data_IF_104989337433
#
_entry.id   IF_104989337433
#
_cell.length_a   1.000
_cell.length_b   1.000
_cell.length_c   1.000
_cell.angle_alpha   90.00
_cell.angle_beta   90.00
_cell.angle_gamma   90.00
#
_symmetry.space_group_name_H-M   'P 1'
#
loop_
_entity.id
_entity.type
_entity.pdbx_description
1 polymer ?
#
# COMPACT_ATOMS: atom_id res chain seq x y z
N UNK A 1 3.66 -2.24 23.91
CA UNK A 1 2.60 -1.89 22.58
C UNK A 1 2.06 -2.96 21.80
N UNK A 2 1.12 -2.78 21.88
CA UNK A 2 0.09 -3.58 20.93
C UNK A 2 0.01 -3.93 19.58
N UNK A 3 0.47 -4.13 18.77
CA UNK A 3 -0.05 -4.01 17.18
C UNK A 3 -1.27 -4.65 16.97
N UNK A 4 -2.28 -4.59 16.72
CA UNK A 4 -3.12 -5.20 15.60
C UNK A 4 -3.35 -4.82 14.18
N UNK A 5 -3.60 -5.70 13.38
CA UNK A 5 -4.01 -5.55 11.77
C UNK A 5 -5.29 -6.04 12.02
N UNK A 6 -6.31 -5.14 11.30
CA UNK A 6 -8.06 -5.48 11.35
C UNK A 6 -8.32 -4.94 10.25
N UNK A 7 -9.00 -5.89 9.58
CA UNK A 7 -9.67 -4.66 8.39
C UNK A 7 -10.42 -3.69 8.62
N UNK A 8 -10.59 -2.89 7.55
CA UNK A 8 -11.19 -1.58 7.56
C UNK A 8 -12.41 -1.55 7.13
N UNK A 9 -13.66 -1.26 7.40
CA UNK A 9 -15.22 -1.29 7.70
C UNK A 9 -15.64 0.21 6.99
N UNK A 10 -16.85 0.06 6.01
CA UNK A 10 -17.49 1.21 5.67
C UNK A 10 -17.29 2.20 7.02
N UNK A 11 -17.53 1.90 8.08
CA UNK A 11 -17.68 3.26 9.71
C UNK A 11 -16.11 3.71 9.24
N UNK A 12 -15.45 3.07 8.85
CA UNK A 12 -13.69 3.56 8.96
C UNK A 12 -13.22 4.49 8.03
N UNK A 13 -14.23 4.69 7.03
CA UNK A 13 -13.87 5.55 5.43
C UNK A 13 -13.25 6.88 6.35
N UNK A 14 -13.60 7.66 7.13
CA UNK A 14 -13.55 9.02 7.47
C UNK A 14 -12.26 8.95 7.82
N UNK A 15 -11.81 8.24 8.86
CA UNK A 15 -10.20 7.70 9.27
C UNK A 15 -9.56 7.07 8.19
N UNK A 16 -9.74 6.28 7.31
CA UNK A 16 -8.99 6.21 6.40
C UNK A 16 -9.11 7.07 4.65
N UNK A 17 -10.07 7.77 4.90
CA UNK A 17 -9.69 9.44 4.15
C UNK A 17 -8.31 10.01 4.68
N UNK A 18 -8.44 10.56 6.14
CA UNK A 18 -7.52 11.43 7.04
C UNK A 18 -6.17 10.93 7.20
N UNK A 19 -5.85 9.69 6.91
CA UNK A 19 -4.80 8.60 7.39
C UNK A 19 -4.21 8.28 5.70
N UNK A 20 -4.83 8.50 4.63
CA UNK A 20 -4.30 8.41 2.90
C UNK A 20 -3.80 9.76 2.87
N UNK A 21 -4.29 10.71 3.03
CA UNK A 21 -3.55 11.80 2.71
C UNK A 21 -2.83 12.37 3.92
N UNK A 22 -2.69 12.03 4.93
CA UNK A 22 -1.44 12.69 6.00
C UNK A 22 -0.54 11.69 5.38
N UNK A 23 -0.06 10.54 5.18
CA UNK A 23 0.86 9.76 4.47
C UNK A 23 1.08 9.83 3.34
N UNK A 24 0.05 10.18 2.22
CA UNK A 24 0.67 10.81 0.79
C UNK A 24 1.18 11.78 1.12
N UNK A 25 0.60 12.82 1.70
CA UNK A 25 1.59 14.24 1.96
C UNK A 25 2.57 13.82 2.26
N UNK A 26 3.10 13.20 3.46
CA UNK A 26 4.36 13.06 4.39
C UNK A 26 5.77 12.54 3.21
N UNK A 27 4.93 11.92 2.13
CA UNK A 27 5.97 11.33 1.17
C UNK A 27 6.34 12.15 -0.18
N UNK A 28 5.29 12.70 -0.64
CA UNK A 28 5.43 13.65 -1.66
C UNK A 28 4.85 15.13 -1.78
N UNK A 29 4.47 15.39 -0.42
CA UNK A 29 4.54 16.66 -0.26
C UNK A 29 5.53 17.99 -0.55
N UNK A 30 6.63 17.61 -0.15
CA UNK A 30 7.51 18.50 -0.73
C UNK A 30 8.24 18.30 -2.00
N UNK A 31 7.50 17.36 -2.50
CA UNK A 31 8.20 17.21 -3.92
C UNK A 31 7.34 17.71 -5.26
N UNK A 32 5.91 18.30 -4.34
CA UNK A 32 4.74 18.34 -5.80
C UNK A 32 4.25 19.55 -5.13
N UNK A 33 3.53 20.26 -5.94
CA UNK A 33 2.88 21.45 -5.79
C UNK A 33 1.38 21.24 -4.95
N UNK A 34 1.39 22.37 -3.85
CA UNK A 34 -0.18 22.09 -3.06
C UNK A 34 -1.26 21.73 -4.18
N UNK A 35 -2.04 22.59 -5.31
CA UNK A 35 -2.51 22.63 -5.92
C UNK A 35 -2.68 21.41 -6.55
N UNK A 36 -1.54 20.41 -7.14
CA UNK A 36 -1.43 19.61 -7.54
C UNK A 36 -1.63 18.31 -6.09
N UNK A 37 -1.39 18.19 -5.46
CA UNK A 37 -2.10 17.39 -4.17
C UNK A 37 -3.00 17.55 -4.23
N UNK A 38 -3.90 18.96 -3.94
CA UNK A 38 -5.55 18.76 -3.38
C UNK A 38 -6.38 18.24 -4.26
N UNK A 39 -5.50 18.03 -6.16
CA UNK A 39 -6.54 17.83 -7.05
C UNK A 39 -6.53 16.22 -6.91
N UNK A 40 -5.22 15.75 -6.56
CA UNK A 40 -5.12 14.09 -6.49
C UNK A 40 -6.26 13.79 -5.11
N UNK A 41 -5.78 14.06 -3.51
CA UNK A 41 -6.76 14.23 -2.67
C UNK A 41 -8.36 13.81 -3.11
N UNK A 42 -8.83 14.73 -3.63
CA UNK A 42 -10.16 14.78 -4.20
C UNK A 42 -10.37 14.21 -5.19
N UNK A 43 -9.49 13.55 -5.86
CA UNK A 43 -10.01 12.66 -7.18
C UNK A 43 -9.68 10.84 -6.32
N UNK A 44 -8.18 10.88 -5.98
CA UNK A 44 -8.39 9.89 -5.09
C UNK A 44 -8.73 9.10 -4.02
N UNK A 45 -9.13 10.26 -2.97
CA UNK A 45 -9.38 10.11 -1.54
C UNK A 45 -10.21 10.89 -1.03
N UNK A 46 -11.41 10.97 -2.10
CA UNK A 46 -12.73 11.51 -1.63
C UNK A 46 -13.40 9.93 -0.98
N UNK A 47 -14.54 10.26 -0.25
CA UNK A 47 -15.18 9.63 0.93
C UNK A 47 -15.98 8.07 -0.54
N UNK A 48 -16.44 8.46 -1.57
CA UNK A 48 -17.25 7.61 -2.48
C UNK A 48 -16.36 7.06 -3.35
N UNK A 49 -15.10 7.52 -3.59
CA UNK A 49 -13.68 6.47 -3.89
C UNK A 49 -13.26 5.71 -3.10
N UNK A 50 -13.19 5.87 -2.34
CA UNK A 50 -12.42 5.10 -1.07
C UNK A 50 -13.80 4.33 -0.90
N UNK A 51 -14.88 3.95 -0.75
CA UNK A 51 -15.88 3.65 -0.26
C UNK A 51 -16.34 2.26 -1.72
N UNK A 52 -16.07 3.03 -2.80
CA UNK A 52 -16.42 2.26 -3.86
C UNK A 52 -15.14 1.26 -4.00
N UNK A 53 -13.67 1.60 -3.89
CA UNK A 53 -12.80 0.87 -3.65
C UNK A 53 -12.54 -0.48 -2.75
N UNK A 54 -13.38 0.12 -1.21
CA UNK A 54 -13.09 -0.69 -0.20
C UNK A 54 -14.41 -1.82 -0.44
N UNK A 55 -15.26 -1.87 -1.31
CA UNK A 55 -16.17 -2.81 -2.00
C UNK A 55 -15.87 -3.49 -2.91
N UNK A 56 -14.84 -3.10 -3.54
CA UNK A 56 -14.41 -3.47 -5.06
C UNK A 56 -13.99 -5.32 -4.20
N UNK A 57 -14.62 -6.11 -5.50
CA UNK A 57 -13.82 -7.60 -5.02
C UNK A 57 -12.70 -7.52 -5.47
N UNK A 58 -11.90 -8.73 -5.24
CA UNK A 58 -10.62 -9.09 -5.00
C UNK A 58 -9.72 -7.56 -4.52
N UNK A 59 -10.20 -6.78 -3.86
CA UNK A 59 -9.43 -5.51 -3.08
C UNK A 59 -9.93 -5.53 -1.53
N UNK A 60 -8.35 -5.60 -0.74
CA UNK A 60 -9.11 -5.69 0.70
C UNK A 60 -7.78 -4.64 1.48
N UNK A 61 -8.40 -4.06 2.70
CA UNK A 61 -7.65 -2.84 3.17
C UNK A 61 -8.09 -3.42 4.58
N UNK A 62 -6.59 -3.18 5.13
CA UNK A 62 -6.39 -2.83 6.67
C UNK A 62 -5.57 -2.03 7.29
N UNK A 63 -6.08 -1.91 8.48
CA UNK A 63 -5.25 -0.73 9.77
C UNK A 63 -4.48 -1.99 10.41
N UNK A 64 -3.10 -0.76 10.64
CA UNK A 64 -2.37 -1.41 11.62
C UNK A 64 -2.32 -0.30 12.64
N UNK A 65 -3.17 -0.57 13.89
CA UNK A 65 -3.62 -0.11 14.92
C UNK A 65 -2.56 -0.19 16.37
N UNK A 66 -1.75 0.27 16.79
CA UNK A 66 -1.21 0.59 17.88
C UNK A 66 -1.87 1.31 18.97
N UNK A 67 -1.77 -0.05 20.28
CA UNK A 67 -2.55 0.77 21.10
C UNK A 67 -4.20 1.30 21.02
N UNK A 68 -4.75 0.43 20.03
CA UNK A 68 -6.09 1.17 19.35
C UNK A 68 -5.99 2.34 18.44
N UNK A 69 -4.74 3.29 18.44
CA UNK A 69 -4.54 4.40 17.37
C UNK A 69 -4.47 3.75 16.16
N UNK A 70 -4.76 4.39 15.22
CA UNK A 70 -4.27 3.94 13.79
C UNK A 70 -2.92 4.49 13.20
N UNK A 71 -2.08 3.32 13.20
CA UNK A 71 -0.71 3.42 12.77
C UNK A 71 -0.20 3.58 11.42
N UNK A 72 -1.21 2.79 10.64
CA UNK A 72 -0.89 2.61 9.36
C UNK A 72 -1.93 2.22 7.96
N UNK A 73 -1.87 1.78 7.38
CA UNK A 73 -2.63 0.91 6.37
C UNK A 73 -1.82 0.36 5.09
N UNK A 74 -2.75 -0.51 4.71
CA UNK A 74 -2.67 -1.54 3.11
C UNK A 74 -3.48 -1.78 2.71
N UNK A 75 -3.44 -1.49 1.16
CA UNK A 75 -4.72 -2.08 0.45
C UNK A 75 -3.67 -3.41 -0.42
N UNK A 76 -4.74 -4.29 -0.51
CA UNK A 76 -3.80 -5.38 -1.45
C UNK A 76 -4.97 -5.54 -2.79
N UNK A 77 -4.71 -6.30 -3.58
CA UNK A 77 -5.09 -6.79 -4.53
C UNK A 77 -4.71 -7.63 -5.60
N UNK A 78 -5.61 -8.93 -6.17
CA UNK A 78 -5.61 -10.24 -6.35
C UNK A 78 -6.46 -10.06 -8.09
N UNK A 79 -5.90 -10.92 -8.56
CA UNK A 79 -7.14 -11.19 -10.18
C UNK A 79 -6.87 -9.61 -10.59
N UNK A 80 -8.03 -9.16 -11.15
CA UNK A 80 -8.70 -7.83 -12.21
C UNK A 80 -8.94 -6.56 -11.55
N UNK A 81 -8.79 -6.69 -9.80
CA UNK A 81 -8.56 -5.29 -9.17
C UNK A 81 -6.98 -4.58 -9.06
N UNK A 82 -6.13 -5.71 -9.69
CA UNK A 82 -4.66 -5.03 -9.72
C UNK A 82 -4.46 -3.90 -10.57
N UNK A 83 -3.65 -2.98 -10.15
CA UNK A 83 -3.50 -2.00 -11.30
C UNK A 83 -2.71 -2.17 -12.36
N UNK A 84 -2.14 -3.83 -12.79
CA UNK A 84 -1.26 -3.50 -13.99
C UNK A 84 -1.66 -5.24 -13.67
N UNK A 85 -1.67 -5.79 -14.85
CA UNK A 85 -1.65 -7.06 -15.37
C UNK A 85 -0.03 -7.91 -15.00
N UNK A 86 -0.47 -8.58 -14.00
CA UNK A 86 1.11 -9.26 -13.66
C UNK A 86 0.84 -10.52 -13.52
N UNK A 87 -0.52 -11.02 -13.86
CA UNK A 87 -0.71 -12.37 -14.09
C UNK A 87 -1.33 -13.03 -13.17
N UNK A 88 -1.69 -14.23 -13.14
CA UNK A 88 -2.96 -14.73 -12.12
C UNK A 88 -2.58 -15.65 -10.49
N UNK A 89 -0.86 -15.64 -10.23
CA UNK A 89 0.08 -15.73 -9.33
C UNK A 89 0.19 -14.84 -8.33
N UNK A 90 -0.07 -13.32 -9.03
CA UNK A 90 0.41 -12.43 -7.79
C UNK A 90 -0.65 -11.29 -7.05
N UNK A 91 -0.35 -11.53 -6.00
CA UNK A 91 -0.95 -10.49 -5.26
C UNK A 91 -0.44 -8.75 -5.35
N UNK A 92 -0.57 -7.70 -5.51
CA UNK A 92 -0.15 -6.73 -5.45
C UNK A 92 -0.41 -6.02 -4.07
N UNK A 93 0.57 -5.07 -3.20
CA UNK A 93 0.27 -4.34 -2.53
C UNK A 93 0.22 -2.60 -3.17
N UNK A 94 -0.88 -2.32 -3.64
CA UNK A 94 -1.23 -0.93 -4.05
C UNK A 94 -0.78 0.01 -2.99
N UNK A 95 -1.13 -0.28 -1.90
CA UNK A 95 -0.52 1.03 -0.92
C UNK A 95 -0.25 0.52 0.56
N UNK A 96 1.11 0.78 1.17
CA UNK A 96 1.58 0.55 2.60
C UNK A 96 1.82 1.72 2.65
N UNK A 97 1.59 2.36 4.03
CA UNK A 97 1.57 3.28 4.80
C UNK A 97 2.06 3.17 6.24
N UNK A 98 2.77 3.89 6.82
CA UNK A 98 3.20 3.86 8.33
C UNK A 98 3.03 5.14 8.89
N UNK A 99 2.24 6.09 9.17
CA UNK A 99 2.40 7.35 9.85
C UNK A 99 3.91 7.79 10.45
N UNK A 100 3.96 8.81 10.45
CA UNK A 100 5.53 9.68 10.42
C UNK A 100 6.01 9.04 12.16
N UNK A 101 4.70 9.12 13.16
CA UNK A 101 5.12 9.19 14.59
C UNK A 101 4.99 7.15 14.60
N UNK A 102 4.82 6.79 14.37
CA UNK A 102 4.51 5.24 14.42
C UNK A 102 5.74 4.61 13.50
N UNK A 103 6.95 5.36 12.49
CA UNK A 103 7.71 4.51 12.05
C UNK A 103 9.08 4.02 12.73
N UNK A 104 9.72 2.77 12.86
CA UNK A 104 10.71 2.40 13.06
C UNK A 104 9.84 1.55 14.35
N UNK A 105 8.59 1.36 14.09
CA UNK A 105 8.00 0.45 15.65
C UNK A 105 7.55 -1.06 14.86
N UNK A 106 8.29 -0.93 13.36
CA UNK A 106 8.11 -2.73 13.11
C UNK A 106 6.30 -2.69 12.32
N UNK A 107 5.79 -1.63 12.25
CA UNK A 107 4.43 -1.73 11.72
C UNK A 107 4.37 -2.21 10.16
N UNK A 108 5.33 -1.16 9.80
CA UNK A 108 5.59 -1.84 7.85
C UNK A 108 5.61 -3.33 8.10
N UNK A 109 6.48 -3.76 8.52
CA UNK A 109 7.05 -5.89 8.66
C UNK A 109 5.46 -6.05 9.27
N UNK A 110 5.09 -5.51 10.10
CA UNK A 110 3.67 -6.72 9.95
C UNK A 110 2.77 -6.33 9.10
N UNK A 111 2.48 -5.19 8.09
CA UNK A 111 1.68 -4.63 7.26
C UNK A 111 2.15 -6.31 6.06
N UNK A 112 3.51 -5.91 5.80
CA UNK A 112 4.07 -7.26 4.55
C UNK A 112 3.43 -8.33 5.25
N UNK A 113 3.66 -8.94 6.31
CA UNK A 113 3.91 -10.10 7.15
C UNK A 113 1.82 -10.45 6.72
N UNK A 114 1.26 -9.66 6.85
CA UNK A 114 -0.39 -9.67 6.39
C UNK A 114 -0.62 -9.61 5.03
N UNK A 115 0.16 -9.28 3.63
CA UNK A 115 -0.23 -9.48 2.67
C UNK A 115 1.00 -10.61 2.48
N UNK A 116 1.37 -11.01 2.88
CA UNK A 116 2.59 -12.66 2.40
C UNK A 116 0.78 -13.34 3.53
N UNK A 117 0.36 -13.52 4.45
CA UNK A 117 -0.36 -14.60 4.79
C UNK A 117 -1.56 -14.47 3.79
N UNK A 118 -1.76 -13.14 2.77
CA UNK A 118 -3.35 -13.07 2.32
C UNK A 118 -2.90 -13.99 0.87
N UNK A 119 -2.11 -14.03 0.58
CA UNK A 119 -1.57 -14.30 -0.52
C UNK A 119 -1.59 -15.12 -0.70
N UNK A 120 -0.70 -16.40 0.83
CA UNK A 120 -0.90 -17.47 0.83
C UNK A 120 -2.46 -18.10 1.02
N UNK A 121 -3.41 -17.47 1.19
CA UNK A 121 -4.65 -17.79 1.86
C UNK A 121 -5.53 -17.90 0.20
N UNK A 122 -4.63 -17.05 -0.65
CA UNK A 122 -5.40 -16.68 -2.14
C UNK A 122 -4.89 -18.06 -3.04
N UNK A 123 -3.52 -18.71 -2.47
CA UNK A 123 -2.42 -19.35 -3.27
C UNK A 123 -1.94 -18.69 -4.43
N UNK A 124 -1.07 -17.46 -4.09
CA UNK A 124 -0.33 -16.66 -4.91
C UNK A 124 0.95 -17.05 -4.37
N UNK A 125 1.51 -16.92 -5.24
CA UNK A 125 3.50 -17.35 -5.53
C UNK A 125 3.91 -16.20 -5.75
N UNK A 126 3.56 -14.57 -5.53
CA UNK A 126 4.56 -13.36 -5.74
C UNK A 126 3.91 -12.54 -5.31
N UNK A 127 4.46 -11.53 -4.73
CA UNK A 127 3.65 -10.49 -3.94
C UNK A 127 4.41 -8.90 -5.04
N UNK A 128 4.12 -8.32 -5.58
CA UNK A 128 4.42 -7.03 -6.41
C UNK A 128 4.13 -5.93 -5.73
N UNK A 129 4.43 -4.83 -5.83
CA UNK A 129 4.78 -3.12 -5.63
C UNK A 129 5.11 -2.32 -6.35
N UNK A 130 4.62 -1.48 -6.51
CA UNK A 130 5.32 0.03 -6.88
C UNK A 130 5.71 0.99 -5.65
N UNK A 131 6.77 1.68 -6.21
CA UNK A 131 7.32 2.54 -5.03
C UNK A 131 7.98 3.43 -6.10
N UNK A 132 8.15 4.82 -5.69
CA UNK A 132 8.65 5.78 -5.97
C UNK A 132 10.19 6.35 -5.82
N UNK A 133 10.95 6.19 -7.34
CA UNK A 133 12.36 6.04 -7.46
C UNK A 133 13.26 6.58 -6.59
N UNK A 134 12.34 7.90 -5.73
CA UNK A 134 13.65 8.91 -4.98
C UNK A 134 12.76 8.54 -3.45
N UNK A 135 11.83 7.50 -3.26
CA UNK A 135 11.92 7.11 -2.25
C UNK A 135 12.31 5.97 -1.27
N UNK A 136 14.23 6.29 -1.48
CA UNK A 136 14.81 5.51 -1.25
C UNK A 136 14.83 4.57 0.24
N UNK A 137 14.62 5.56 1.34
CA UNK A 137 13.33 4.80 1.92
C UNK A 137 13.07 3.29 2.63
N UNK A 138 12.19 4.02 1.73
CA UNK A 138 10.87 2.73 1.25
C UNK A 138 11.56 1.52 0.31
N UNK A 139 12.39 1.88 -0.40
CA UNK A 139 13.27 1.09 -1.35
C UNK A 139 14.61 0.08 -0.42
N UNK A 140 14.77 0.53 0.54
CA UNK A 140 15.72 -0.19 1.35
C UNK A 140 14.87 -1.08 2.29
N UNK A 141 13.98 -0.58 2.90
CA UNK A 141 12.90 -1.60 3.71
C UNK A 141 12.20 -2.51 2.95
N UNK A 142 11.67 -2.70 1.91
CA UNK A 142 11.39 -3.56 0.66
C UNK A 142 12.45 -4.88 0.78
N UNK A 143 13.83 -3.95 0.08
CA UNK A 143 14.75 -4.67 -0.27
C UNK A 143 14.93 -6.15 1.33
N UNK A 144 15.12 -5.13 2.78
CA UNK A 144 15.06 -6.04 3.97
C UNK A 144 13.92 -7.17 3.52
N UNK A 145 12.65 -6.72 3.06
CA UNK A 145 11.43 -7.79 2.99
C UNK A 145 11.67 -9.22 1.73
N UNK A 146 12.60 -8.80 1.56
CA UNK A 146 12.59 -9.57 0.55
C UNK A 146 12.43 -9.74 -1.25
N UNK A 147 12.20 -7.97 -1.54
CA UNK A 147 11.66 -7.71 -2.75
C UNK A 147 12.65 -7.37 -3.57
N UNK A 148 12.85 -7.73 -5.11
CA UNK A 148 13.71 -7.22 -5.84
C UNK A 148 13.32 -6.31 -6.61
N UNK A 149 13.77 -5.57 -7.86
CA UNK A 149 13.37 -4.92 -9.27
C UNK A 149 13.05 -5.55 -9.94
N UNK A 150 12.32 -5.57 -10.47
CA UNK A 150 11.32 -6.23 -12.33
C UNK A 150 11.39 -5.37 -12.94
N UNK A 151 10.88 -4.33 -12.83
CA UNK A 151 10.62 -3.43 -13.68
C UNK A 151 10.36 -1.98 -13.54
N UNK A 152 9.63 -1.11 -14.51
CA UNK A 152 9.51 0.40 -13.56
C UNK A 152 8.33 0.62 -14.38
N UNK A 153 7.31 1.86 -13.59
CA UNK A 153 6.26 2.18 -14.61
C UNK A 153 5.98 3.70 -13.86
N UNK A 154 5.49 4.84 -15.21
CA UNK A 154 5.64 6.07 -15.08
C UNK A 154 3.77 6.10 -14.69
N UNK A 155 4.00 7.31 -13.37
CA UNK A 155 2.68 7.61 -12.78
C UNK A 155 2.87 9.12 -12.58
N UNK A 156 1.73 9.53 -12.80
CA UNK A 156 1.00 11.17 -13.22
C UNK A 156 0.85 11.51 -11.68
N UNK A 157 1.73 12.52 -11.55
CA UNK A 157 0.66 13.20 -10.31
C UNK A 157 0.58 14.80 -10.72
N UNK A 158 -1.10 15.00 -10.61
CA UNK A 158 -1.21 16.60 -11.51
C UNK A 158 -0.23 17.20 -13.31
N UNK A 159 0.50 17.76 -12.87
CA UNK A 159 1.24 18.22 -13.85
C UNK A 159 2.79 16.97 -14.27
N UNK A 160 3.43 16.82 -13.06
CA UNK A 160 4.56 16.32 -13.08
C UNK A 160 4.58 14.66 -13.40
N UNK A 161 5.53 13.73 -13.49
CA UNK A 161 5.24 12.47 -14.77
C UNK A 161 6.30 11.76 -13.17
N UNK A 162 6.03 10.99 -12.33
CA UNK A 162 7.06 10.06 -11.66
C UNK A 162 7.60 8.67 -12.27
N UNK A 163 8.40 7.84 -11.58
CA UNK A 163 8.59 7.03 -12.05
C UNK A 163 8.93 5.86 -10.90
N UNK A 164 8.20 4.83 -11.08
CA UNK A 164 7.75 3.88 -10.40
C UNK A 164 8.39 2.52 -10.30
N UNK A 165 9.20 2.32 -9.27
CA UNK A 165 10.36 1.09 -9.44
C UNK A 165 9.09 -0.24 -9.29
N UNK A 166 9.17 -1.45 -10.18
CA UNK A 166 8.07 -2.54 -9.63
C UNK A 166 9.07 -3.35 -9.00
N UNK A 167 8.81 -3.51 -7.67
CA UNK A 167 9.13 -4.47 -6.87
C UNK A 167 8.75 -6.09 -7.03
N UNK A 168 9.70 -7.45 -6.61
CA UNK A 168 8.73 -8.44 -6.58
C UNK A 168 9.57 -9.08 -5.67
N UNK A 169 8.67 -9.77 -4.59
CA UNK A 169 8.62 -10.78 -4.07
C UNK A 169 8.49 -11.98 -4.13
N UNK A 170 9.35 -13.49 -4.16
CA UNK A 170 8.77 -14.79 -4.66
C UNK A 170 8.49 -15.41 -3.14
N UNK A 171 7.13 -16.29 -3.14
CA UNK A 171 7.01 -16.91 -1.90
C UNK A 171 7.50 -18.09 -2.46
N UNK A 172 8.24 -19.21 -1.31
CA UNK A 172 8.79 -20.54 -1.40
C UNK A 172 7.79 -21.48 -1.22
N UNK A 173 7.86 -22.40 -0.90
CA UNK A 173 6.59 -23.44 -1.00
C UNK A 173 6.27 -23.33 0.14
N UNK A 174 7.65 -23.61 1.61
CA UNK A 174 7.13 -23.37 2.76
C UNK A 174 6.20 -21.97 3.56
N UNK A 175 6.41 -21.16 2.64
CA UNK A 175 5.25 -20.00 2.82
C UNK A 175 4.45 -20.30 2.31
N UNK A 176 4.12 -21.13 0.91
CA UNK A 176 2.52 -21.36 0.98
C UNK A 176 1.61 -22.38 1.15
N UNK A 177 2.55 -23.48 2.56
CA UNK A 177 1.45 -24.27 2.88
C UNK A 177 0.79 -23.73 4.70
#
# INVERSE_FOLDING_TARGET
>A
MTIEVQPIREADLANLRRVSIETFEATFGPYNEEADLQQHYQRAYNVDQLRQELLTPNSRFFFAKVDGEVAGYLKTNVGDAQSEAMGTQTLEVERIYVRLKFQRQGIGTRLIKKAVQLAQAAHKSQIWLGVWENNKKAQRFYETQGFKQVGDHRFRLGKAMQRDLILMKRLNKETLN
#
